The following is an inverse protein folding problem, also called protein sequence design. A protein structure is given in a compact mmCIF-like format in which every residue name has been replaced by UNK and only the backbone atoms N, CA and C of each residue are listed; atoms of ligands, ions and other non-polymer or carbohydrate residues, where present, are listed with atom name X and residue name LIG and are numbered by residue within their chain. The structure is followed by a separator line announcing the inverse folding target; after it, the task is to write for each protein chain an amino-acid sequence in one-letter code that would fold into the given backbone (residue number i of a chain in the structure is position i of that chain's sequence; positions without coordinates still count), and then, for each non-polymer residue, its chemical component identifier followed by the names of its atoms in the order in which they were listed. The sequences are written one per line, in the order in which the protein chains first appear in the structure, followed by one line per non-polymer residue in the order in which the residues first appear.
data_IF_144114270862
#
_entry.id   IF_144114270862
#
_cell.length_a   1.000
_cell.length_b   1.000
_cell.length_c   1.000
_cell.angle_alpha   90.00
_cell.angle_beta   90.00
_cell.angle_gamma   90.00
#
_symmetry.space_group_name_H-M   'P 1'
#
loop_
_entity.id
_entity.type
_entity.pdbx_description
1 polymer ?
#
# COMPACT_ATOMS: atom_id res chain seq x y z
N UNK A 1 26.29 11.21 1.44
CA UNK A 1 27.53 11.17 0.86
C UNK A 1 28.04 11.79 -0.01
N UNK A 2 29.59 11.94 -0.27
CA UNK A 2 30.26 13.26 -0.75
C UNK A 2 29.93 13.11 -2.68
N UNK A 3 29.74 11.48 -2.80
CA UNK A 3 28.80 11.51 -4.30
C UNK A 3 27.61 11.87 -4.93
N UNK A 4 26.54 12.25 -3.86
CA UNK A 4 25.10 12.78 -3.86
C UNK A 4 25.55 14.19 -4.15
N UNK A 5 26.05 14.85 -3.27
CA UNK A 5 26.55 16.60 -3.57
C UNK A 5 27.42 16.48 -4.79
N UNK A 6 28.07 16.03 -5.34
CA UNK A 6 28.80 16.29 -6.44
C UNK A 6 27.72 16.48 -7.79
N UNK A 7 26.78 15.38 -7.60
CA UNK A 7 25.38 15.28 -8.54
C UNK A 7 25.17 16.42 -8.72
N UNK A 8 24.20 17.16 -7.47
CA UNK A 8 23.98 18.23 -7.50
C UNK A 8 24.50 19.45 -8.25
N UNK A 9 25.85 19.42 -8.14
CA UNK A 9 26.81 20.29 -8.76
C UNK A 9 26.84 20.49 -10.12
N UNK A 10 26.76 18.94 -10.88
CA UNK A 10 26.80 19.00 -12.35
C UNK A 10 25.54 19.59 -13.24
N UNK A 11 24.09 19.35 -12.41
CA UNK A 11 22.81 19.65 -12.85
C UNK A 11 23.15 21.12 -12.25
N UNK A 12 23.67 22.12 -11.92
CA UNK A 12 24.11 23.40 -12.19
C UNK A 12 24.20 24.07 -13.25
N UNK A 13 24.96 23.72 -13.60
CA UNK A 13 25.61 24.17 -15.10
C UNK A 13 24.44 24.14 -16.33
N UNK A 14 24.14 25.42 -16.65
CA UNK A 14 23.08 25.95 -17.84
C UNK A 14 23.72 25.19 -19.58
N UNK A 15 23.25 24.74 -19.92
CA UNK A 15 23.97 24.43 -21.41
C UNK A 15 24.47 22.93 -21.61
N UNK A 16 24.58 22.58 -21.04
CA UNK A 16 24.56 21.41 -20.91
C UNK A 16 23.46 20.53 -21.08
N UNK A 17 23.35 19.63 -22.44
CA UNK A 17 21.81 17.95 -22.52
C UNK A 17 22.18 17.09 -21.53
N UNK A 18 20.77 16.77 -20.33
CA UNK A 18 20.66 15.95 -19.65
C UNK A 18 22.18 14.78 -19.78
N UNK A 19 22.78 14.06 -19.63
CA UNK A 19 23.51 13.40 -19.18
C UNK A 19 23.09 12.25 -19.17
N UNK A 20 22.62 11.50 -20.35
CA UNK A 20 21.66 10.15 -20.35
C UNK A 20 21.86 8.97 -19.10
N UNK A 21 23.37 9.10 -18.43
CA UNK A 21 23.32 8.28 -16.84
C UNK A 21 23.06 9.31 -16.50
N UNK A 22 22.84 10.19 -16.17
CA UNK A 22 22.17 11.18 -15.12
C UNK A 22 20.47 11.03 -15.19
N UNK A 23 19.78 11.04 -16.47
CA UNK A 23 18.40 10.82 -16.65
C UNK A 23 18.22 9.31 -16.08
N UNK A 24 18.86 8.08 -16.36
CA UNK A 24 18.65 6.80 -15.75
C UNK A 24 19.02 6.55 -14.28
N UNK A 25 19.64 7.70 -13.90
CA UNK A 25 20.01 7.53 -12.62
C UNK A 25 19.09 8.11 -11.60
N UNK A 26 18.57 8.83 -12.35
CA UNK A 26 17.47 9.98 -11.68
C UNK A 26 15.76 9.02 -11.83
N UNK A 27 15.68 8.27 -12.78
CA UNK A 27 14.40 7.45 -12.85
C UNK A 27 14.53 6.35 -12.23
N UNK A 28 16.07 5.96 -11.66
CA UNK A 28 16.33 4.64 -10.95
C UNK A 28 16.04 5.21 -9.38
N UNK A 29 16.75 6.48 -9.36
CA UNK A 29 16.36 6.86 -7.95
C UNK A 29 14.68 6.90 -7.46
N UNK A 30 14.21 7.37 -8.95
CA UNK A 30 12.15 7.81 -8.54
C UNK A 30 11.63 6.20 -8.38
N UNK A 31 12.43 5.31 -8.99
CA UNK A 31 11.34 4.47 -8.83
C UNK A 31 11.98 3.47 -6.98
N UNK A 32 13.03 3.73 -7.00
CA UNK A 32 13.64 3.60 -5.66
C UNK A 32 12.84 4.45 -4.67
N UNK A 33 12.32 5.69 -4.78
CA UNK A 33 11.88 6.41 -3.71
C UNK A 33 10.07 5.84 -3.75
N UNK A 34 9.90 5.93 -4.83
CA UNK A 34 8.30 4.91 -4.90
C UNK A 34 8.43 3.89 -4.44
N UNK A 35 8.99 3.09 -4.67
CA UNK A 35 9.44 1.64 -3.81
C UNK A 35 9.61 1.79 -2.39
N UNK A 36 10.08 2.60 -1.72
CA UNK A 36 10.54 3.18 -0.64
C UNK A 36 9.61 3.82 0.00
N UNK A 37 8.46 4.57 -0.42
CA UNK A 37 6.84 4.96 0.15
C UNK A 37 5.58 4.15 0.70
N UNK A 38 5.51 3.49 -0.40
CA UNK A 38 4.06 2.49 -0.39
C UNK A 38 4.44 1.62 1.10
N UNK A 39 4.16 1.27 1.69
CA UNK A 39 4.46 0.39 2.86
C UNK A 39 2.84 0.10 3.30
N UNK A 40 2.64 -1.33 2.78
CA UNK A 40 1.76 -2.08 3.61
C UNK A 40 0.83 -1.05 4.77
N UNK A 41 1.69 -1.02 5.81
CA UNK A 41 1.61 -0.49 6.78
C UNK A 41 0.81 0.71 6.85
N UNK A 42 1.40 1.87 6.01
CA UNK A 42 1.12 3.11 5.42
C UNK A 42 -0.18 3.01 5.22
N UNK A 43 -0.66 2.30 3.93
CA UNK A 43 -2.28 2.14 3.62
C UNK A 43 -2.91 1.83 4.90
N UNK A 44 -3.08 0.31 6.06
CA UNK A 44 -3.36 0.41 6.98
C UNK A 44 -3.96 1.34 7.45
N UNK A 45 -3.04 2.36 7.86
CA UNK A 45 -3.14 3.70 9.16
C UNK A 45 -4.17 4.60 8.04
N UNK A 46 -3.67 4.53 6.74
CA UNK A 46 -4.83 5.26 5.85
C UNK A 46 -6.01 5.24 6.18
N UNK A 47 -6.00 4.20 6.18
CA UNK A 47 -7.24 3.17 5.47
C UNK A 47 -8.02 3.34 7.56
N UNK A 48 -7.75 3.43 8.44
CA UNK A 48 -7.79 3.35 9.85
C UNK A 48 -8.07 4.88 10.39
N UNK A 49 -7.49 6.11 9.53
CA UNK A 49 -7.93 7.30 9.75
C UNK A 49 -9.07 7.63 8.34
N UNK A 50 -9.18 7.35 7.52
CA UNK A 50 -10.13 7.11 6.55
C UNK A 50 -11.90 6.57 7.14
N UNK A 51 -12.04 5.46 8.20
CA UNK A 51 -12.93 5.41 9.17
C UNK A 51 -13.19 5.77 10.16
N UNK A 52 -12.27 6.75 10.68
CA UNK A 52 -12.34 7.87 11.23
C UNK A 52 -13.12 9.51 11.36
N UNK A 53 -12.78 9.32 9.69
CA UNK A 53 -13.62 10.55 9.02
C UNK A 53 -14.64 10.04 8.26
N UNK A 54 -15.40 8.75 8.98
CA UNK A 54 -16.52 8.23 7.92
C UNK A 54 -16.30 8.01 6.09
N UNK A 55 -15.12 8.02 5.67
CA UNK A 55 -14.99 8.15 4.51
C UNK A 55 -15.00 6.71 3.65
N UNK A 56 -15.91 5.40 4.29
CA UNK A 56 -15.33 4.22 4.23
C UNK A 56 -15.26 3.84 2.80
N UNK A 57 -15.36 4.41 1.61
CA UNK A 57 -14.99 3.83 0.30
C UNK A 57 -13.02 4.06 0.23
N UNK A 58 -12.92 5.15 0.80
CA UNK A 58 -11.43 5.79 1.25
C UNK A 58 -10.77 4.77 1.75
N UNK A 59 -11.79 4.23 2.53
CA UNK A 59 -11.09 3.25 3.90
C UNK A 59 -11.00 2.25 3.23
N UNK A 60 -12.09 1.74 2.42
CA UNK A 60 -11.64 -0.08 1.61
C UNK A 60 -10.77 -0.11 0.52
N UNK A 61 -10.05 1.31 -0.17
CA UNK A 61 -9.53 1.32 -1.19
C UNK A 61 -8.23 1.28 -0.56
N UNK A 62 -7.88 2.20 0.50
CA UNK A 62 -6.43 2.15 1.22
C UNK A 62 -6.17 0.55 2.01
N UNK A 63 -6.89 -0.10 2.69
CA UNK A 63 -6.80 -1.34 2.98
C UNK A 63 -6.88 -2.26 1.62
N UNK A 64 -7.02 -2.00 0.63
CA UNK A 64 -6.91 -2.95 -0.66
C UNK A 64 -5.54 -2.39 -1.05
N UNK A 65 -5.06 -1.40 -1.38
CA UNK A 65 -3.56 -1.51 -1.77
C UNK A 65 -3.08 -1.43 -0.35
N UNK A 66 -3.13 -2.07 1.02
CA UNK A 66 -2.12 -2.65 2.02
C UNK A 66 -2.10 -3.99 1.27
N UNK A 67 -3.31 -4.88 1.35
CA UNK A 67 -3.26 -6.29 1.04
C UNK A 67 -2.72 -6.91 -0.32
N UNK A 68 -2.17 -5.51 -0.85
CA UNK A 68 -1.51 -5.72 -2.49
C UNK A 68 -0.58 -5.53 -2.30
N UNK A 69 0.51 -5.10 -1.65
CA UNK A 69 1.69 -4.89 -1.11
C UNK A 69 2.14 -5.80 -0.21
N UNK A 70 1.29 -6.25 0.57
CA UNK A 70 1.45 -7.28 1.56
C UNK A 70 0.06 -8.33 1.82
N UNK A 71 -0.13 -9.34 1.25
CA UNK A 71 -1.26 -10.30 1.21
C UNK A 71 -0.75 -10.85 2.44
N UNK A 72 -0.01 -11.11 3.30
CA UNK A 72 0.00 -11.31 4.58
C UNK A 72 -0.52 -10.60 5.86
N UNK A 73 -0.47 -9.36 5.37
CA UNK A 73 -1.20 -8.63 6.52
C UNK A 73 -2.42 -8.75 6.72
N UNK A 74 -2.89 -9.68 7.88
CA UNK A 74 -3.65 -10.05 8.13
C UNK A 74 -4.87 -8.99 8.81
N UNK A 75 -4.48 -7.99 9.12
CA UNK A 75 -5.13 -6.41 9.90
C UNK A 75 -6.09 -6.04 9.00
N UNK A 76 -5.44 -5.33 7.77
CA UNK A 76 -5.76 -4.95 6.46
C UNK A 76 -6.91 -6.08 6.06
N UNK A 77 -6.77 -7.52 5.78
CA UNK A 77 -7.81 -8.18 5.08
C UNK A 77 -8.97 -8.21 6.42
N UNK A 78 -9.14 -8.21 7.55
CA UNK A 78 -10.06 -7.98 8.53
C UNK A 78 -10.77 -6.84 8.64
N UNK A 79 -9.97 -5.64 8.36
CA UNK A 79 -10.60 -4.07 8.51
C UNK A 79 -11.10 -4.62 6.92
N UNK A 80 -10.87 -5.33 6.06
CA UNK A 80 -11.66 -5.45 4.35
C UNK A 80 -13.16 -6.20 4.67
N UNK A 81 -13.38 -7.22 5.30
CA UNK A 81 -14.09 -7.75 5.23
C UNK A 81 -15.13 -7.23 6.54
N UNK A 82 -14.56 -6.69 7.56
CA UNK A 82 -15.67 -5.79 8.58
C UNK A 82 -16.45 -4.72 7.96
N UNK A 83 -15.36 -4.47 7.60
CA UNK A 83 -16.03 -2.93 6.73
C UNK A 83 -17.23 -3.21 5.68
N UNK A 84 -16.92 -4.55 4.21
CA UNK A 84 -17.62 -4.77 3.65
C UNK A 84 -18.83 -5.36 4.11
N UNK A 85 -19.16 -6.28 5.46
CA UNK A 85 -20.22 -6.33 5.91
C UNK A 85 -21.01 -5.43 6.47
N UNK A 86 -20.40 -4.34 6.77
CA UNK A 86 -20.77 -3.26 7.93
C UNK A 86 -21.26 -2.52 6.93
N UNK A 87 -21.05 -2.53 5.56
CA UNK A 87 -21.33 -1.98 4.29
C UNK A 87 -22.95 -2.51 3.63
N UNK A 88 -23.78 -3.26 4.36
CA UNK A 88 -24.12 -3.90 3.59
C UNK A 88 -24.11 -4.92 2.41
N UNK A 89 -22.98 -5.29 2.41
CA UNK A 89 -22.14 -6.22 1.19
C UNK A 89 -21.21 -7.59 1.75
N UNK A 90 -22.33 -8.06 2.43
CA UNK A 90 -22.18 -9.64 2.57
C UNK A 90 -21.08 -11.12 2.11
N UNK A 91 -21.93 -10.66 0.77
CA UNK A 91 -21.15 -11.60 -0.88
C UNK A 91 -19.85 -11.17 -0.70
N UNK A 92 -19.74 -9.84 -0.76
CA UNK A 92 -18.05 -9.31 -0.86
C UNK A 92 -17.27 -9.24 0.52
N UNK A 93 -17.72 -9.37 1.52
CA UNK A 93 -17.09 -9.36 2.81
C UNK A 93 -16.65 -11.25 2.54
N UNK A 94 -17.55 -12.15 2.34
CA UNK A 94 -17.12 -13.44 1.98
C UNK A 94 -16.20 -13.81 0.84
N UNK A 95 -15.82 -12.98 -0.35
CA UNK A 95 -14.76 -12.87 -1.47
C UNK A 95 -14.03 -12.74 -0.92
N UNK A 96 -13.77 -11.43 0.14
CA UNK A 96 -12.26 -11.37 0.52
C UNK A 96 -11.62 -12.06 1.49
N UNK A 97 -13.15 -12.54 2.28
CA UNK A 97 -12.43 -13.69 3.66
C UNK A 97 -11.94 -14.94 2.98
N UNK A 98 -12.52 -15.35 1.75
CA UNK A 98 -11.99 -16.43 1.12
C UNK A 98 -10.58 -16.21 0.39
N UNK A 99 -10.49 -14.72 0.15
CA UNK A 99 -8.78 -14.46 -0.27
C UNK A 99 -8.21 -14.50 0.53
N UNK A 100 -8.49 -14.35 1.82
CA UNK A 100 -7.54 -13.62 3.27
C UNK A 100 -6.95 -15.12 3.87
N UNK A 101 -7.89 -16.32 4.01
CA UNK A 101 -7.87 -16.99 3.84
C UNK A 101 -7.14 -17.80 3.42
N UNK A 102 -6.95 -18.10 1.91
CA UNK A 102 -5.86 -18.47 0.74
C UNK A 102 -4.89 -18.16 1.20
N UNK A 103 -4.41 -16.24 1.27
CA UNK A 103 -3.61 -16.11 1.23
C UNK A 103 -2.73 -16.05 3.34
N UNK A 104 -3.53 -16.81 3.79
CA UNK A 104 -3.52 -16.51 5.23
C UNK A 104 -4.08 -18.00 6.36
N UNK A 105 -3.75 -19.09 5.69
CA UNK A 105 -4.75 -20.40 6.05
C UNK A 105 -5.09 -20.72 7.64
N UNK A 106 -3.95 -19.94 8.52
CA UNK A 106 -4.16 -20.18 9.82
C UNK A 106 -4.43 -19.29 10.74
N UNK A 107 -4.41 -17.54 9.78
CA UNK A 107 -4.76 -16.67 11.01
C UNK A 107 -5.79 -17.18 11.89
N UNK A 108 -5.95 -16.92 12.88
CA UNK A 108 -7.21 -17.14 13.91
C UNK A 108 -7.91 -15.67 13.79
N UNK A 109 -7.60 -14.61 13.51
CA UNK A 109 -8.36 -12.88 12.98
C UNK A 109 -9.19 -13.36 12.00
N UNK A 110 -9.20 -14.54 11.08
CA UNK A 110 -9.88 -14.89 9.97
C UNK A 110 -10.59 -15.82 9.93
N UNK A 111 -10.14 -16.44 10.75
CA UNK A 111 -10.91 -17.82 11.22
C UNK A 111 -12.25 -17.57 11.80
N UNK A 112 -11.83 -16.91 12.77
CA UNK A 112 -13.19 -16.14 13.50
C UNK A 112 -13.97 -15.28 12.72
N UNK A 113 -14.14 -14.99 11.27
CA UNK A 113 -14.75 -13.90 10.32
C UNK A 113 -15.41 -15.12 9.65
N UNK A 114 -15.69 -16.11 9.58
CA UNK A 114 -16.07 -17.45 8.76
C UNK A 114 -17.58 -17.75 9.39
N UNK A 115 -18.18 -16.86 10.44
CA UNK A 115 -19.34 -16.57 10.73
C UNK A 115 -20.04 -15.93 10.69
N UNK A 116 -19.35 -14.44 10.20
CA UNK A 116 -19.84 -13.25 9.83
C UNK A 116 -20.83 -13.36 9.16
#
# INVERSE_FOLDING_TARGET
EAAARALLDVAARPGSAPDPALSTALGEWQVALALRTDFPETHLQIGGAALTGRHFGRALDAFRQAVALDPQLVDAWTMIVRLQAALGDPDGARRSLERALAANPGAPALLALRNL
#
